data_IF_525064521965
#
_entry.id   IF_525064521965
#
_cell.length_a   1.000
_cell.length_b   1.000
_cell.length_c   1.000
_cell.angle_alpha   90.00
_cell.angle_beta   90.00
_cell.angle_gamma   90.00
#
_symmetry.space_group_name_H-M   'P 1'
#
loop_
_entity.id
_entity.type
_entity.pdbx_description
1 polymer ?
#
# COMPACT_ATOMS: atom_id res chain seq x y z
N UNK A 1 -2.07 -6.27 14.41
CA UNK A 1 -1.74 -4.93 13.68
C UNK A 1 -2.41 -4.25 13.58
N UNK A 2 -2.78 -3.01 14.19
CA UNK A 2 -4.13 -1.85 13.72
C UNK A 2 -4.58 -1.99 12.43
N UNK A 3 -5.63 -1.69 11.57
CA UNK A 3 -6.58 -1.83 11.02
C UNK A 3 -5.71 -0.24 10.58
N UNK A 4 -5.79 0.66 11.48
CA UNK A 4 -5.28 2.13 10.97
C UNK A 4 -3.56 1.85 10.24
N UNK A 5 -3.07 0.90 10.36
CA UNK A 5 -1.39 0.95 9.95
C UNK A 5 -2.01 0.18 8.37
N UNK A 6 -2.65 -0.80 8.28
CA UNK A 6 -2.97 -1.17 6.74
C UNK A 6 -3.53 -0.02 6.11
N UNK A 7 -4.76 0.72 6.79
CA UNK A 7 -5.34 2.02 5.59
C UNK A 7 -4.32 3.22 5.44
N UNK A 8 -3.42 3.60 6.76
CA UNK A 8 -2.29 4.35 6.26
C UNK A 8 -1.34 3.76 5.06
N UNK A 9 -0.82 2.37 5.00
CA UNK A 9 -0.11 1.77 4.44
C UNK A 9 -0.68 1.71 2.76
N UNK A 10 -2.18 1.83 2.67
CA UNK A 10 -3.29 1.47 1.59
C UNK A 10 -3.06 3.63 0.80
N UNK A 11 -3.52 4.15 1.96
CA UNK A 11 -3.18 5.73 0.95
C UNK A 11 -1.86 5.96 0.37
N UNK A 12 -0.88 5.72 1.53
CA UNK A 12 0.54 5.82 0.73
C UNK A 12 0.95 5.27 -0.74
N UNK A 13 0.51 4.02 -0.55
CA UNK A 13 0.44 3.57 -1.81
C UNK A 13 -0.10 3.97 -3.27
N UNK A 14 -1.19 4.30 -2.88
CA UNK A 14 -2.20 5.31 -4.11
C UNK A 14 -1.69 6.62 -3.86
N UNK A 15 -0.79 7.30 -3.00
CA UNK A 15 -0.07 8.66 -3.21
C UNK A 15 1.33 8.52 -4.17
N UNK A 16 2.17 7.38 -3.78
CA UNK A 16 3.27 7.04 -4.78
C UNK A 16 2.58 6.48 -5.95
N UNK A 17 1.39 5.64 -6.24
CA UNK A 17 1.01 5.54 -7.63
C UNK A 17 0.74 6.65 -8.48
N UNK A 18 0.02 7.78 -7.76
CA UNK A 18 -0.44 8.97 -8.06
C UNK A 18 1.27 10.08 -8.76
N UNK A 19 1.91 10.05 -8.16
CA UNK A 19 3.13 10.50 -8.59
C UNK A 19 4.16 9.45 -9.35
N UNK A 20 4.17 8.21 -9.29
CA UNK A 20 5.13 7.81 -10.22
C UNK A 20 4.14 7.84 -11.94
N UNK A 21 2.89 8.14 -11.37
CA UNK A 21 1.64 8.41 -13.06
C UNK A 21 2.77 10.12 -13.59
N UNK A 22 2.12 11.07 -12.31
CA UNK A 22 3.42 12.02 -13.27
C UNK A 22 4.47 12.32 -13.01
N UNK A 23 5.90 11.36 -12.82
CA UNK A 23 6.69 11.11 -12.82
C UNK A 23 7.18 9.89 -14.26
N UNK A 24 6.21 9.26 -14.55
CA UNK A 24 6.47 8.31 -15.26
C UNK A 24 7.42 7.48 -14.57
N UNK A 25 7.77 7.05 -13.70
CA UNK A 25 9.05 6.39 -12.96
C UNK A 25 8.71 5.56 -12.17
N UNK A 26 9.26 4.49 -12.98
CA UNK A 26 9.01 2.95 -12.49
C UNK A 26 9.52 2.55 -10.83
N UNK A 27 9.93 3.17 -10.70
CA UNK A 27 10.50 3.10 -8.73
C UNK A 27 9.65 3.14 -7.51
N UNK A 28 8.91 4.52 -8.17
CA UNK A 28 7.52 4.84 -7.33
C UNK A 28 6.48 3.64 -7.70
N UNK A 29 6.20 3.15 -9.10
CA UNK A 29 5.19 2.96 -9.46
C UNK A 29 5.56 1.39 -8.03
N UNK A 30 6.53 0.86 -8.69
CA UNK A 30 6.89 -0.56 -8.11
C UNK A 30 6.65 -0.31 -6.55
N UNK A 31 7.05 0.84 -5.55
CA UNK A 31 6.98 1.28 -4.31
C UNK A 31 5.65 1.10 -4.24
N UNK A 32 4.63 2.15 -5.03
CA UNK A 32 3.33 1.75 -4.36
C UNK A 32 2.92 0.70 -4.96
N UNK A 33 2.79 -0.50 -5.87
CA UNK A 33 2.56 -1.79 -5.37
C UNK A 33 3.08 -2.27 -4.35
N UNK A 34 3.95 -2.20 -4.22
CA UNK A 34 4.72 -2.98 -2.46
C UNK A 34 3.51 -2.57 -1.27
N UNK A 35 3.56 -1.28 -0.98
CA UNK A 35 2.87 -1.06 -0.15
C UNK A 35 0.92 -1.37 -0.28
N UNK A 36 0.63 -1.36 -1.10
CA UNK A 36 -0.99 -1.59 -1.48
C UNK A 36 -0.75 -3.31 -1.14
N UNK A 37 0.19 -3.93 -1.48
CA UNK A 37 0.21 -5.52 -0.99
C UNK A 37 0.51 -5.70 0.42
N UNK A 38 1.68 -4.85 1.32
CA UNK A 38 2.00 -4.86 2.51
C UNK A 38 0.54 -4.29 3.33
N UNK A 39 -0.29 -3.47 2.85
CA UNK A 39 -1.73 -3.67 3.24
C UNK A 39 -3.06 -4.70 3.48
N UNK A 40 -2.89 -5.26 1.82
CA UNK A 40 -3.45 -6.40 1.92
C UNK A 40 -3.31 -7.67 2.46
N UNK A 41 -1.78 -7.71 3.04
CA UNK A 41 -1.75 -9.06 3.53
C UNK A 41 -2.10 -8.19 5.08
N UNK A 42 -1.65 -6.91 5.55
CA UNK A 42 -2.17 -6.58 6.99
C UNK A 42 -3.31 -6.64 7.09
N UNK A 43 -4.38 -6.40 6.35
CA UNK A 43 -5.92 -6.31 6.11
C UNK A 43 -6.66 -8.29 6.05
N UNK A 44 -5.30 -9.03 5.39
CA UNK A 44 -6.02 -10.42 5.48
C UNK A 44 -5.39 -11.08 7.00
N UNK A 45 -4.15 -10.80 7.38
CA UNK A 45 -4.10 -11.03 8.73
C UNK A 45 -5.07 -10.63 9.77
N UNK A 46 -5.20 -9.45 9.50
CA UNK A 46 -6.62 -8.96 10.51
C UNK A 46 -7.61 -10.05 10.53
N UNK A 47 -8.27 -10.04 9.42
CA UNK A 47 -9.51 -11.23 9.15
C UNK A 47 -9.05 -12.68 9.22
N UNK A 48 -7.92 -13.09 8.91
CA UNK A 48 -7.77 -14.78 9.26
C UNK A 48 -6.62 -15.39 10.25
N UNK A 49 -6.19 -13.89 11.33
CA UNK A 49 -5.73 -14.46 11.76
C UNK A 49 -6.49 -14.09 13.45
N UNK A 50 -7.40 -13.72 13.88
CA UNK A 50 -8.81 -13.41 14.07
C UNK A 50 -9.56 -14.49 14.44
#
# INVERSE_FOLDING_TARGET
MDLLTAFTLASSGLCFFSIAKDKNNKKYKIAGMVMLLASFISVLTYFFYE
#
